data_IF_070857698624
#
_entry.id   IF_070857698624
#
_cell.length_a   1.000
_cell.length_b   1.000
_cell.length_c   1.000
_cell.angle_alpha   90.00
_cell.angle_beta   90.00
_cell.angle_gamma   90.00
#
_symmetry.space_group_name_H-M   'P 1'
#
loop_
_entity.id
_entity.type
_entity.pdbx_description
1 polymer ?
#
# COMPACT_ATOMS: atom_id res chain seq x y z
N UNK A 1 25.14 1.56 -5.90
CA UNK A 1 24.16 1.45 -7.39
C UNK A 1 22.65 0.97 -6.75
N UNK A 2 22.20 1.16 -5.92
CA UNK A 2 20.70 0.53 -5.42
C UNK A 2 19.94 -0.28 -6.55
N UNK A 3 20.37 -1.28 -6.78
CA UNK A 3 19.81 -2.22 -7.91
C UNK A 3 18.62 -2.14 -8.07
N UNK A 4 17.31 -2.20 -6.86
CA UNK A 4 15.82 -1.85 -7.04
C UNK A 4 15.65 -0.32 -7.71
N UNK A 5 16.07 0.69 -8.47
CA UNK A 5 16.11 1.77 -8.76
C UNK A 5 16.27 0.53 -10.70
N UNK A 6 16.98 0.33 -11.17
CA UNK A 6 17.24 -0.39 -12.24
C UNK A 6 16.46 -1.62 -12.69
N UNK A 7 15.57 -2.50 -12.05
CA UNK A 7 14.85 -3.43 -12.04
C UNK A 7 14.07 -3.42 -13.06
N UNK A 8 14.10 -4.29 -13.83
CA UNK A 8 13.20 -4.70 -15.58
C UNK A 8 11.76 -5.06 -14.67
N UNK A 9 10.95 -5.21 -13.99
CA UNK A 9 10.14 -5.38 -13.20
C UNK A 9 8.77 -4.28 -13.68
N UNK A 10 7.57 -4.71 -13.90
CA UNK A 10 6.14 -3.97 -13.90
C UNK A 10 5.18 -4.33 -13.21
N UNK A 11 4.33 -3.51 -12.90
CA UNK A 11 3.27 -3.67 -12.32
C UNK A 11 1.86 -3.70 -13.55
N UNK A 12 1.39 -4.72 -13.76
CA UNK A 12 0.17 -4.58 -14.53
C UNK A 12 -1.31 -4.33 -13.89
N UNK A 13 -1.46 -3.11 -14.16
CA UNK A 13 -2.37 -2.38 -13.07
C UNK A 13 -3.29 -3.10 -13.43
N UNK A 14 -4.29 -3.84 -14.47
CA UNK A 14 -5.50 -4.25 -14.66
C UNK A 14 -5.66 -5.78 -13.74
N UNK A 15 -4.82 -6.65 -13.76
CA UNK A 15 -4.79 -7.83 -12.85
C UNK A 15 -3.81 -7.48 -11.79
N UNK A 16 -3.29 -6.67 -11.13
CA UNK A 16 -2.80 -6.30 -10.22
C UNK A 16 -1.56 -7.30 -10.18
N UNK A 17 -0.83 -7.45 -11.15
CA UNK A 17 -0.05 -8.64 -11.18
C UNK A 17 1.49 -8.26 -11.53
N UNK A 18 2.58 -8.71 -10.66
CA UNK A 18 3.95 -7.88 -11.37
C UNK A 18 4.98 -9.63 -12.34
N UNK A 19 5.56 -8.43 -13.31
CA UNK A 19 5.94 -9.40 -14.29
C UNK A 19 7.23 -8.77 -14.40
N UNK A 20 8.08 -9.79 -14.01
CA UNK A 20 9.61 -9.23 -14.35
C UNK A 20 10.35 -9.67 -15.85
N UNK A 21 10.84 -9.36 -16.74
CA UNK A 21 10.80 -9.13 -17.83
C UNK A 21 12.00 -10.15 -18.39
N UNK A 22 13.41 -10.32 -17.06
CA UNK A 22 14.60 -11.79 -17.14
C UNK A 22 13.76 -12.55 -17.08
N UNK A 23 12.55 -12.88 -16.85
CA UNK A 23 12.34 -14.08 -15.93
C UNK A 23 10.46 -13.92 -16.26
N UNK A 24 9.51 -13.77 -17.46
CA UNK A 24 8.39 -13.69 -16.69
C UNK A 24 7.49 -14.74 -16.75
N UNK A 25 7.73 -16.17 -16.42
CA UNK A 25 7.26 -17.51 -15.65
C UNK A 25 7.21 -17.32 -14.04
N UNK A 26 7.91 -16.31 -13.50
CA UNK A 26 7.92 -16.04 -11.96
C UNK A 26 6.81 -15.93 -11.78
N UNK A 27 5.72 -16.72 -11.19
CA UNK A 27 4.66 -15.86 -10.40
C UNK A 27 4.63 -14.86 -8.95
N UNK A 28 4.65 -14.14 -9.22
CA UNK A 28 4.66 -13.19 -7.80
C UNK A 28 3.45 -12.97 -6.87
N UNK A 29 3.65 -13.54 -5.68
CA UNK A 29 2.41 -13.04 -4.82
C UNK A 29 2.99 -11.47 -4.22
N UNK A 30 1.76 -10.71 -4.42
CA UNK A 30 1.95 -9.18 -3.89
C UNK A 30 2.21 -9.41 -2.04
N UNK A 31 2.75 -8.04 -1.97
CA UNK A 31 2.94 -8.14 -0.22
C UNK A 31 1.51 -8.27 0.23
N UNK A 32 0.24 -7.18 -0.33
CA UNK A 32 -0.90 -7.33 0.11
C UNK A 32 -1.48 -8.19 0.13
N UNK A 33 -1.31 -9.04 -0.96
CA UNK A 33 -2.19 -10.40 -0.96
C UNK A 33 -1.43 -11.54 0.24
N UNK A 34 -0.59 -11.70 0.27
CA UNK A 34 0.17 -12.41 1.23
C UNK A 34 -0.59 -12.03 2.86
N UNK A 35 -0.37 -10.89 2.66
CA UNK A 35 -0.93 -9.96 4.20
C UNK A 35 -2.36 -10.43 4.58
N UNK A 36 -3.38 -10.43 3.25
CA UNK A 36 -4.50 -10.34 2.99
C UNK A 36 -4.87 -12.35 3.46
N UNK A 37 -4.00 -13.25 3.01
CA UNK A 37 -4.06 -14.63 3.70
C UNK A 37 -4.04 -15.01 5.35
N UNK A 38 -3.63 -14.22 6.03
CA UNK A 38 -3.38 -13.96 6.93
C UNK A 38 -4.46 -13.57 8.33
N UNK A 39 -5.38 -12.80 7.47
CA UNK A 39 -6.69 -12.16 7.99
C UNK A 39 -7.95 -12.37 7.38
N UNK A 40 -9.07 -12.48 8.02
CA UNK A 40 -10.48 -12.78 7.64
C UNK A 40 -11.00 -11.94 6.76
N UNK A 41 -10.92 -12.76 5.73
CA UNK A 41 -11.74 -12.12 4.05
C UNK A 41 -12.75 -10.60 4.28
N UNK A 42 -12.28 -10.00 3.72
CA UNK A 42 -13.40 -8.78 3.43
C UNK A 42 -14.60 -9.41 2.99
N UNK A 43 -15.69 -9.96 3.35
CA UNK A 43 -17.07 -10.51 2.40
C UNK A 43 -17.70 -9.34 2.51
N UNK A 44 -17.60 -8.57 1.17
CA UNK A 44 -17.79 -7.25 0.78
C UNK A 44 -19.39 -7.18 0.92
N UNK A 45 -19.88 -8.58 0.36
CA UNK A 45 -21.77 -8.54 0.64
C UNK A 45 -22.19 -8.55 1.82
N UNK A 46 -21.71 -9.85 2.48
CA UNK A 46 -22.14 -10.20 3.77
C UNK A 46 -22.05 -9.51 4.69
N UNK A 47 -20.89 -8.63 4.61
CA UNK A 47 -20.81 -6.88 5.29
C UNK A 47 -21.60 -5.98 5.23
N UNK A 48 -22.02 -5.49 3.79
CA UNK A 48 -23.18 -4.97 3.57
C UNK A 48 -24.08 -5.04 3.99
N UNK A 49 -25.07 -6.60 3.80
CA UNK A 49 -25.86 -6.82 4.09
C UNK A 49 -26.42 -6.66 5.47
N UNK A 50 -25.32 -7.43 6.64
CA UNK A 50 -25.65 -7.14 7.87
C UNK A 50 -25.74 -5.64 8.41
N UNK A 51 -24.12 -4.96 8.11
CA UNK A 51 -24.69 -3.14 8.60
C UNK A 51 -25.85 -2.63 7.98
N UNK A 52 -26.41 -2.76 6.85
CA UNK A 52 -27.64 -2.41 6.12
C UNK A 52 -28.77 -3.08 7.24
N UNK A 53 -28.76 -4.04 7.81
CA UNK A 53 -29.61 -4.25 8.42
C UNK A 53 -29.61 -3.74 9.94
N UNK A 54 -28.35 -4.08 10.51
CA UNK A 54 -28.29 -3.85 12.11
C UNK A 54 -27.93 -2.10 12.53
N UNK A 55 -26.49 -2.01 11.85
CA UNK A 55 -26.40 -0.61 11.99
C UNK A 55 -27.39 0.84 11.82
N UNK A 56 -27.60 1.71 13.03
CA UNK A 56 -27.90 2.64 12.63
C UNK A 56 -27.96 3.36 11.64
N UNK A 57 -26.44 3.59 11.23
CA UNK A 57 -26.10 4.82 10.20
C UNK A 57 -26.37 4.12 8.78
N UNK A 58 -26.40 3.00 8.15
CA UNK A 58 -26.66 2.56 6.82
C UNK A 58 -27.98 1.79 7.87
N UNK A 59 -28.99 1.37 8.21
CA UNK A 59 -30.49 1.33 8.34
C UNK A 59 -30.99 1.63 7.12
N UNK A 60 -31.39 0.67 5.84
CA UNK A 60 -32.86 1.14 4.79
C UNK A 60 -31.69 1.62 4.24
N UNK A 61 -30.25 1.27 4.19
CA UNK A 61 -29.68 1.43 2.34
C UNK A 61 -29.08 0.16 1.68
N UNK A 62 -29.90 0.46 0.36
CA UNK A 62 -29.15 -0.99 -0.25
C UNK A 62 -27.83 -1.05 -0.01
N UNK A 63 -27.51 -2.96 -0.06
CA UNK A 63 -26.34 -3.28 0.05
C UNK A 63 -24.98 -2.90 -0.60
N UNK A 64 -25.76 -3.17 -2.29
CA UNK A 64 -25.14 -2.36 -3.14
C UNK A 64 -24.94 -0.97 -2.97
N UNK A 65 -25.62 -0.39 -2.64
CA UNK A 65 -25.28 1.38 -2.72
C UNK A 65 -24.25 1.06 -1.50
N UNK A 66 -23.92 0.66 -0.74
CA UNK A 66 -22.77 0.66 0.64
C UNK A 66 -21.55 0.10 -0.11
N UNK A 67 -21.75 -1.08 -0.71
CA UNK A 67 -20.63 -1.43 -1.58
C UNK A 67 -20.25 -0.67 -2.35
N UNK A 68 -21.42 0.16 -3.55
CA UNK A 68 -20.99 1.25 -4.38
C UNK A 68 -19.77 2.37 -4.05
N UNK A 69 -20.30 2.81 -2.93
CA UNK A 69 -19.62 3.62 -1.88
C UNK A 69 -18.06 3.45 -1.46
N UNK A 70 -17.58 1.62 -1.33
CA UNK A 70 -16.62 1.19 -0.94
C UNK A 70 -15.55 1.39 -1.88
N UNK A 71 -16.32 0.64 -3.22
CA UNK A 71 -15.27 0.96 -4.26
C UNK A 71 -14.94 2.41 -5.16
N UNK A 72 -15.88 3.22 -4.64
CA UNK A 72 -15.69 4.26 -5.02
C UNK A 72 -14.28 5.33 -3.95
N UNK A 73 -14.92 5.01 -2.90
CA UNK A 73 -13.08 5.38 -1.95
C UNK A 73 -12.18 4.64 -2.56
N UNK A 74 -12.06 3.32 -2.95
CA UNK A 74 -10.82 2.95 -3.27
C UNK A 74 -10.23 3.34 -4.56
N UNK A 75 -11.32 3.50 -5.52
CA UNK A 75 -11.29 4.08 -6.76
C UNK A 75 -10.49 5.53 -6.89
N UNK A 76 -10.88 6.48 -6.01
CA UNK A 76 -10.03 7.31 -5.37
C UNK A 76 -9.04 7.31 -5.00
N UNK A 77 -8.37 6.57 -4.46
CA UNK A 77 -7.64 5.96 -3.32
C UNK A 77 -6.21 6.32 -4.92
N UNK A 78 -7.16 5.31 -5.73
CA UNK A 78 -5.91 4.93 -6.55
C UNK A 78 -5.66 5.94 -7.67
N UNK A 79 -6.46 6.84 -7.76
CA UNK A 79 -6.50 8.26 -8.57
C UNK A 79 -5.36 8.91 -8.01
N UNK A 80 -5.40 9.05 -6.68
CA UNK A 80 -4.66 10.34 -5.84
C UNK A 80 -3.10 9.78 -5.96
N UNK A 81 -2.90 8.27 -5.99
CA UNK A 81 -1.40 7.36 -5.83
C UNK A 81 -1.27 8.12 -7.30
N UNK A 82 -1.86 7.46 -8.53
CA UNK A 82 -1.63 8.19 -9.84
C UNK A 82 -1.12 9.30 -10.25
N UNK A 83 -1.83 10.31 -9.32
CA UNK A 83 -1.37 11.62 -9.49
C UNK A 83 -0.61 12.28 -9.02
N UNK A 84 0.08 11.44 -7.49
CA UNK A 84 1.07 11.61 -7.02
C UNK A 84 2.37 11.35 -8.01
N UNK A 85 2.09 10.05 -8.57
CA UNK A 85 3.14 8.95 -9.42
C UNK A 85 3.37 10.62 -10.48
N UNK A 86 2.25 10.71 -11.51
CA UNK A 86 2.31 11.07 -12.40
C UNK A 86 3.08 12.85 -12.61
N UNK A 87 2.83 13.13 -11.15
CA UNK A 87 3.82 14.59 -10.59
C UNK A 87 4.96 14.36 -10.27
N UNK A 88 5.59 13.37 -9.88
CA UNK A 88 6.62 13.38 -9.61
C UNK A 88 7.50 12.83 -10.52
N UNK A 89 6.81 12.08 -11.06
CA UNK A 89 7.78 11.27 -12.69
C UNK A 89 7.64 12.13 -13.76
N UNK A 90 6.89 12.73 -13.89
CA UNK A 90 6.35 13.38 -15.41
C UNK A 90 6.38 15.21 -15.23
N UNK A 91 5.90 15.44 -14.31
CA UNK A 91 5.69 16.85 -14.01
C UNK A 91 4.41 17.01 -14.46
N UNK A 92 3.56 16.11 -14.18
CA UNK A 92 2.07 16.54 -14.97
C UNK A 92 1.44 17.39 -13.30
N UNK A 93 0.85 17.89 -13.63
CA UNK A 93 0.13 18.41 -11.97
C UNK A 93 -0.92 17.98 -11.88
N UNK A 94 -1.06 17.82 -10.19
CA UNK A 94 -2.07 16.99 -10.05
C UNK A 94 -3.53 17.67 -10.08
N UNK A 95 -4.74 17.30 -10.50
CA UNK A 95 -6.21 17.78 -10.23
C UNK A 95 -6.61 17.38 -8.84
N UNK A 96 -6.20 16.07 -8.30
CA UNK A 96 -7.20 15.86 -6.85
C UNK A 96 -6.33 17.05 -5.63
N UNK A 97 -7.43 17.63 -5.08
CA UNK A 97 -6.74 18.06 -3.76
C UNK A 97 -5.86 17.39 -2.78
N UNK A 98 -6.33 15.95 -2.77
CA UNK A 98 -5.40 15.26 -2.06
C UNK A 98 -3.87 14.81 -2.07
N UNK A 99 -3.67 14.99 -3.44
CA UNK A 99 -2.56 14.80 -4.12
C UNK A 99 -1.62 15.59 -4.37
N UNK A 100 -2.64 17.30 -4.18
CA UNK A 100 -1.58 18.80 -4.00
C UNK A 100 -1.11 18.74 -2.56
N UNK A 101 -1.61 17.95 -2.05
CA UNK A 101 -1.78 18.06 -0.18
C UNK A 101 0.22 16.96 -0.22
N UNK A 102 -0.54 16.26 -0.95
CA UNK A 102 0.66 14.96 -0.84
C UNK A 102 2.17 15.53 -1.31
N UNK A 103 1.65 16.40 -2.42
CA UNK A 103 3.33 16.83 -2.75
C UNK A 103 3.38 18.11 -2.36
N UNK A 104 2.75 18.97 -1.58
CA UNK A 104 3.75 20.00 -0.75
C UNK A 104 3.88 19.22 0.26
N UNK A 105 3.65 18.27 1.11
CA UNK A 105 4.44 17.35 2.24
C UNK A 105 5.24 17.29 1.60
N UNK A 106 5.20 16.47 0.93
CA UNK A 106 6.83 15.76 0.24
C UNK A 106 7.97 16.94 -0.04
N UNK A 107 6.98 17.79 -0.37
CA UNK A 107 8.20 19.09 -1.14
C UNK A 107 8.96 19.54 0.61
N UNK A 108 8.36 20.03 1.98
CA UNK A 108 8.26 20.58 2.66
C UNK A 108 9.44 19.08 3.57
N UNK A 109 8.82 18.06 2.68
CA UNK A 109 9.45 16.76 3.91
C UNK A 109 11.06 16.61 2.92
N UNK A 110 11.21 16.92 2.09
CA UNK A 110 12.58 17.07 1.51
C UNK A 110 13.54 17.87 1.59
N UNK A 111 12.74 18.81 2.54
CA UNK A 111 13.58 20.61 2.50
C UNK A 111 14.22 19.57 3.58
N UNK A 112 13.75 18.91 4.74
CA UNK A 112 14.60 19.01 5.83
C UNK A 112 15.92 18.18 5.93
N UNK A 113 16.40 17.74 4.87
CA UNK A 113 18.18 16.92 5.05
C UNK A 113 18.17 17.21 3.23
N UNK A 114 19.33 16.35 2.65
CA UNK A 114 19.88 15.87 1.50
C UNK A 114 18.41 14.89 0.70
N UNK A 115 16.86 14.61 0.67
CA UNK A 115 16.20 14.26 0.53
C UNK A 115 16.01 13.99 -1.22
N UNK A 116 16.12 12.53 -1.61
CA UNK A 116 15.92 12.19 -2.73
C UNK A 116 14.06 11.39 -2.91
N UNK A 117 12.82 11.85 -3.62
CA UNK A 117 12.28 11.50 -3.14
C UNK A 117 11.97 10.37 -4.88
N UNK A 118 11.57 9.27 -4.37
CA UNK A 118 11.19 7.65 -5.64
C UNK A 118 9.84 7.75 -5.65
N UNK A 119 8.70 8.11 -6.40
CA UNK A 119 7.56 7.28 -6.03
C UNK A 119 7.22 5.97 -6.94
N UNK A 120 6.22 4.94 -6.76
CA UNK A 120 5.68 3.06 -7.02
C UNK A 120 7.15 2.84 -7.38
N UNK A 121 7.53 2.93 -6.76
CA UNK A 121 9.40 1.71 -6.25
C UNK A 121 8.52 0.40 -5.64
N UNK A 122 9.11 -0.52 -7.31
CA UNK A 122 8.70 -1.84 -7.06
C UNK A 122 10.15 -3.18 -6.37
N UNK A 123 9.69 -3.49 -5.60
CA UNK A 123 10.52 -4.29 -5.26
C UNK A 123 10.19 -5.77 -5.11
N UNK A 124 10.91 -6.83 -5.11
CA UNK A 124 10.85 -7.86 -5.29
C UNK A 124 11.63 -8.87 -4.78
N UNK A 125 11.62 -10.52 -4.06
CA UNK A 125 12.20 -11.33 -4.45
C UNK A 125 11.94 -12.56 -5.08
N UNK A 126 12.70 -12.99 -6.02
CA UNK A 126 12.62 -14.33 -6.84
C UNK A 126 12.55 -15.44 -5.43
N UNK A 127 13.47 -15.41 -4.91
CA UNK A 127 13.28 -16.85 -4.01
C UNK A 127 12.67 -16.80 -3.44
N UNK A 128 11.77 -15.89 -2.70
CA UNK A 128 10.02 -15.74 -2.17
C UNK A 128 8.98 -15.96 -2.64
N UNK A 129 9.38 -15.48 -3.91
CA UNK A 129 8.42 -14.93 -5.50
C UNK A 129 7.53 -14.54 -4.32
N UNK A 130 7.84 -12.72 -3.70
CA UNK A 130 7.39 -11.88 -3.56
C UNK A 130 7.58 -10.35 -3.85
N UNK A 131 6.61 -9.91 -4.57
CA UNK A 131 6.88 -8.31 -4.74
C UNK A 131 5.82 -7.79 -4.30
N UNK A 132 6.09 -6.20 -4.58
CA UNK A 132 5.61 -4.88 -3.96
C UNK A 132 6.00 -3.87 -4.52
N UNK A 133 4.88 -2.81 -4.00
CA UNK A 133 5.15 -1.25 -4.60
C UNK A 133 5.08 -0.38 -3.67
N UNK A 134 6.17 0.18 -3.36
CA UNK A 134 6.28 1.34 -1.81
C UNK A 134 5.73 2.41 -2.68
N UNK A 135 4.93 3.51 -1.96
CA UNK A 135 4.41 4.73 -2.68
C UNK A 135 5.28 4.83 -3.10
N UNK A 136 6.00 5.15 -2.09
CA UNK A 136 6.72 6.86 -1.75
C UNK A 136 8.33 6.38 -0.85
N UNK A 137 9.46 6.14 -1.73
CA UNK A 137 10.83 6.19 -1.01
C UNK A 137 11.18 6.97 -0.63
N UNK A 138 11.41 7.69 0.11
CA UNK A 138 12.57 8.52 0.75
C UNK A 138 13.72 8.43 0.71
N UNK A 139 15.31 8.85 -0.08
CA UNK A 139 16.78 8.35 0.33
C UNK A 139 17.55 9.94 1.09
N UNK A 140 17.30 9.55 2.13
CA UNK A 140 18.62 10.83 2.76
C UNK A 140 20.14 10.15 2.05
N UNK A 141 20.63 11.28 1.73
CA UNK A 141 21.85 11.25 1.27
C UNK A 141 23.21 11.61 2.44
N UNK A 142 22.75 12.40 3.29
CA UNK A 142 23.22 12.64 4.13
C UNK A 142 23.89 11.47 5.34
N UNK A 143 22.40 10.59 5.44
CA UNK A 143 22.87 9.84 6.37
C UNK A 143 22.63 8.26 6.20
N UNK A 144 22.39 8.45 4.78
CA UNK A 144 22.65 7.11 3.77
C UNK A 144 21.57 6.06 4.15
N UNK A 145 20.50 6.41 4.82
CA UNK A 145 19.45 5.46 4.97
C UNK A 145 18.33 6.16 4.11
N UNK A 146 17.11 5.22 3.91
CA UNK A 146 15.82 5.54 3.41
C UNK A 146 14.56 5.24 4.03
N UNK A 147 13.71 5.99 3.91
CA UNK A 147 12.37 6.02 4.51
C UNK A 147 10.97 5.60 3.49
N UNK A 148 10.24 4.83 4.18
CA UNK A 148 9.18 4.54 3.61
C UNK A 148 8.01 5.15 3.86
N UNK A 149 7.82 5.53 3.03
CA UNK A 149 5.96 6.71 3.24
C UNK A 149 5.19 6.27 2.56
N UNK A 150 4.32 5.48 2.95
CA UNK A 150 2.79 4.92 2.55
C UNK A 150 1.56 5.69 3.11
N UNK A 151 1.59 6.89 1.73
CA UNK A 151 -0.09 7.45 1.34
C UNK A 151 -1.20 6.85 1.88
N UNK A 152 -1.97 7.08 2.75
CA UNK A 152 -2.73 7.12 2.85
C UNK A 152 -4.41 7.81 2.71
N UNK A 153 -5.51 7.59 1.54
CA UNK A 153 -6.16 8.45 1.76
C UNK A 153 -7.74 8.22 2.75
N UNK A 154 -7.58 7.41 3.31
CA UNK A 154 -8.27 6.96 4.13
C UNK A 154 -8.74 8.11 5.56
N UNK A 155 -10.27 8.06 5.87
CA UNK A 155 -10.40 9.13 6.84
C UNK A 155 -10.03 9.05 8.47
N UNK A 156 -9.50 7.74 8.76
CA UNK A 156 -9.19 7.24 10.18
C UNK A 156 -8.74 5.55 9.65
N UNK A 157 -7.16 6.02 10.84
CA UNK A 157 -6.74 4.70 10.84
C UNK A 157 -7.12 3.59 12.48
N UNK A 158 -7.40 2.66 12.54
CA UNK A 158 -8.38 2.06 13.58
C UNK A 158 -7.23 0.96 14.18
N UNK A 159 -6.48 1.74 15.33
CA UNK A 159 -5.44 0.55 15.99
C UNK A 159 -6.17 -0.48 16.75
N UNK A 160 -7.39 -0.70 16.72
CA UNK A 160 -8.31 -1.54 17.84
C UNK A 160 -9.08 -2.74 16.58
N UNK A 161 -9.13 -3.72 16.43
CA UNK A 161 -10.06 -4.77 15.61
C UNK A 161 -11.63 -4.21 15.92
N UNK A 162 -12.37 -4.47 15.23
CA UNK A 162 -13.69 -4.25 15.13
C UNK A 162 -13.83 -5.91 16.17
N UNK A 163 -15.02 -5.76 16.63
CA UNK A 163 -15.04 -7.44 17.15
C UNK A 163 -14.33 -8.26 17.88
N UNK A 164 -13.52 -7.54 18.43
CA UNK A 164 -11.83 -7.96 18.72
C UNK A 164 -11.29 -9.36 17.68
N UNK A 165 -11.96 -9.42 16.45
CA UNK A 165 -10.78 -9.74 15.39
C UNK A 165 -9.57 -10.21 15.56
N UNK A 166 -8.99 -11.01 15.24
CA UNK A 166 -7.62 -11.77 15.28
C UNK A 166 -7.14 -12.17 14.05
N UNK A 167 -6.13 -12.33 13.84
CA UNK A 167 -5.41 -13.08 12.29
C UNK A 167 -5.83 -14.33 12.35
N UNK A 168 -5.80 -15.18 11.43
CA UNK A 168 -6.43 -16.53 11.22
C UNK A 168 -5.30 -17.73 11.03
N UNK A 169 -3.89 -16.80 11.27
CA UNK A 169 -2.79 -17.80 10.69
C UNK A 169 -1.99 -18.12 12.14
N UNK A 170 -1.39 -18.94 12.77
CA UNK A 170 -0.62 -19.51 13.56
C UNK A 170 -0.29 -18.16 14.24
N UNK A 171 0.73 -17.93 12.80
CA UNK A 171 1.80 -16.77 12.68
C UNK A 171 1.31 -15.17 13.05
N UNK A 172 -0.22 -14.92 13.21
CA UNK A 172 -1.29 -13.93 13.37
C UNK A 172 -1.81 -14.22 14.28
N UNK A 173 -2.25 -14.67 14.86
CA UNK A 173 -3.35 -15.25 16.12
C UNK A 173 -3.23 -14.38 17.02
N UNK A 174 -2.25 -13.42 17.55
CA UNK A 174 -2.09 -12.70 18.48
C UNK A 174 -2.14 -11.30 17.92
N UNK A 175 -2.19 -10.97 16.47
CA UNK A 175 -2.58 -9.42 15.59
C UNK A 175 -3.82 -9.27 15.90
N UNK A 176 -4.21 -8.14 16.41
CA UNK A 176 -5.68 -7.70 16.10
C UNK A 176 -5.88 -7.42 14.41
N UNK A 177 -6.76 -7.81 14.11
CA UNK A 177 -7.53 -7.75 12.90
C UNK A 177 -7.86 -6.25 12.53
N UNK A 178 -6.85 -4.86 12.44
CA UNK A 178 -7.04 -3.97 12.21
C UNK A 178 -6.12 -3.34 10.81
N UNK A 179 -7.08 -2.25 10.41
CA UNK A 179 -5.74 -1.25 9.19
C UNK A 179 -4.40 -0.84 9.80
N UNK A 180 -4.26 -0.85 10.89
CA UNK A 180 -2.98 -0.16 11.53
C UNK A 180 -1.96 -1.37 11.18
N UNK A 181 -2.17 -2.25 12.02
CA UNK A 181 -2.03 -3.70 11.66
C UNK A 181 -1.49 -4.18 10.19
N UNK A 182 -1.94 -4.38 9.67
CA UNK A 182 -1.96 -4.26 7.87
C UNK A 182 -0.97 -3.31 7.20
N UNK A 183 -0.96 -2.35 7.70
CA UNK A 183 -0.45 -1.70 7.23
C UNK A 183 1.04 -1.47 7.96
N UNK A 184 1.28 -1.98 8.60
CA UNK A 184 2.59 -2.07 9.79
C UNK A 184 3.10 -3.30 9.28
N UNK A 185 2.06 -4.62 9.12
CA UNK A 185 2.86 -5.59 7.95
C UNK A 185 3.79 -5.31 6.84
N UNK A 186 2.67 -4.80 5.92
CA UNK A 186 3.13 -4.18 4.50
C UNK A 186 4.43 -3.46 4.77
N UNK A 187 4.86 -2.45 5.78
CA UNK A 187 5.78 -1.47 5.30
C UNK A 187 7.01 -2.56 6.24
N UNK A 188 6.60 -3.77 6.94
CA UNK A 188 7.69 -4.17 7.82
C UNK A 188 8.35 -4.78 6.45
N UNK A 189 7.00 -5.68 6.06
CA UNK A 189 7.43 -6.77 4.39
C UNK A 189 8.58 -5.98 3.83
N UNK A 190 7.75 -4.55 2.75
CA UNK A 190 8.43 -3.54 2.04
C UNK A 190 10.10 -3.42 2.93
N UNK A 191 10.00 -3.14 4.05
CA UNK A 191 11.68 -2.99 4.72
C UNK A 191 12.52 -4.54 4.52
N UNK A 192 11.97 -5.20 5.48
CA UNK A 192 12.49 -6.37 5.04
C UNK A 192 13.26 -7.01 3.60
N UNK A 193 12.32 -6.70 2.45
CA UNK A 193 12.66 -6.55 1.04
C UNK A 193 14.13 -6.07 0.85
N UNK A 194 13.76 -4.87 1.27
CA UNK A 194 15.06 -3.70 0.36
C UNK A 194 16.14 -3.76 1.64
N UNK A 195 16.15 -4.13 3.08
CA UNK A 195 16.94 -4.40 3.92
C UNK A 195 17.77 -5.92 3.15
N UNK A 196 17.15 -7.39 2.72
CA UNK A 196 17.75 -8.37 2.69
C UNK A 196 18.12 -9.25 1.81
N UNK A 197 17.35 -8.01 0.56
CA UNK A 197 17.23 -8.45 -1.04
C UNK A 197 18.02 -7.17 -1.60
N UNK A 198 17.97 -6.07 -1.07
CA UNK A 198 18.50 -4.87 -1.39
C UNK A 198 20.11 -4.25 -0.90
N UNK A 199 20.36 -4.57 -0.03
CA UNK A 199 21.57 -3.83 1.11
C UNK A 199 21.19 -2.56 1.67
N UNK A 200 19.82 -2.16 1.32
CA UNK A 200 19.27 -1.03 1.63
C UNK A 200 18.75 -0.92 3.03
N UNK A 201 19.84 0.57 4.15
CA UNK A 201 19.08 0.21 5.19
C UNK A 201 17.91 1.63 5.30
N UNK A 202 17.32 1.18 6.27
CA UNK A 202 15.60 1.10 6.34
C UNK A 202 15.58 1.92 7.64
N UNK A 203 15.25 2.77 7.92
CA UNK A 203 14.69 3.80 8.86
C UNK A 203 13.16 3.49 9.39
#
# INVERSE_FOLDING_TARGET
>A
MNNFLDNKIELIKDTHTYRLLADPEIEFTSVTTLIHTLFEPFDEVAIADNLCATNPKYMGMEPNELISKWHAARDHGSKVHEEIELALKKGIAPSEPKAKIALQWLDNYAMKSNIEIFSEVIIYSTDLKIAGTIDILAYDKVHDHYEIIDWKTSKKINIVSYGSKMGIHPTTANIMDCNHNHYAMQLSLYRYLLESYYGAKVH
#
